data_IF_421416255994
#
_entry.id   IF_421416255994
#
_cell.length_a   1.000
_cell.length_b   1.000
_cell.length_c   1.000
_cell.angle_alpha   90.00
_cell.angle_beta   90.00
_cell.angle_gamma   90.00
#
_symmetry.space_group_name_H-M   'P 1'
#
loop_
_entity.id
_entity.type
_entity.pdbx_description
1 polymer ?
#
# COMPACT_ATOMS: atom_id res chain seq x y z
N UNK A 1 39.46 -18.55 -20.94
CA UNK A 1 38.07 -17.76 -21.57
C UNK A 1 37.12 -19.02 -20.58
N UNK A 2 36.10 -18.33 -19.82
CA UNK A 2 35.25 -19.10 -19.60
C UNK A 2 33.94 -17.77 -19.34
N UNK A 3 32.52 -17.79 -20.45
CA UNK A 3 31.96 -17.36 -20.76
C UNK A 3 30.56 -17.48 -19.49
N UNK A 4 30.49 -16.71 -18.56
CA UNK A 4 29.51 -16.46 -17.59
C UNK A 4 28.32 -16.09 -18.12
N UNK A 5 27.37 -16.70 -18.52
CA UNK A 5 25.81 -16.36 -18.83
C UNK A 5 25.44 -15.43 -17.87
N UNK A 6 24.79 -14.46 -17.39
CA UNK A 6 23.90 -13.26 -16.77
C UNK A 6 22.61 -14.12 -17.03
N UNK A 7 21.84 -15.55 -16.18
CA UNK A 7 20.26 -15.18 -16.09
C UNK A 7 19.75 -14.47 -15.42
N UNK A 8 18.88 -13.35 -15.84
CA UNK A 8 18.00 -11.96 -15.53
C UNK A 8 16.82 -12.86 -15.38
N UNK A 9 16.61 -13.71 -13.78
CA UNK A 9 15.27 -14.01 -13.65
C UNK A 9 14.16 -13.05 -13.13
N UNK A 10 13.42 -13.07 -14.03
CA UNK A 10 11.81 -11.98 -13.87
C UNK A 10 10.89 -12.81 -13.28
N UNK A 11 10.68 -12.91 -11.78
CA UNK A 11 9.56 -13.10 -11.02
C UNK A 11 7.94 -13.58 -12.28
N UNK A 12 7.94 -14.16 -11.90
CA UNK A 12 6.25 -14.77 -13.28
C UNK A 12 5.31 -13.31 -12.60
N UNK A 13 4.64 -12.57 -13.15
CA UNK A 13 3.44 -11.98 -12.76
C UNK A 13 2.41 -12.87 -12.68
N UNK A 14 2.28 -12.62 -11.31
CA UNK A 14 0.76 -13.45 -10.93
C UNK A 14 -0.47 -12.78 -11.46
N UNK A 15 -1.05 -13.45 -12.39
CA UNK A 15 -2.24 -13.19 -12.60
C UNK A 15 -3.13 -13.59 -11.83
N UNK A 16 -3.56 -12.44 -10.40
CA UNK A 16 -4.68 -12.11 -10.11
C UNK A 16 -5.84 -11.66 -10.82
N UNK A 17 -6.50 -12.79 -11.42
CA UNK A 17 -8.21 -13.05 -11.65
C UNK A 17 -8.17 -13.28 -10.06
N UNK A 18 -10.14 -12.83 -10.15
CA UNK A 18 -11.00 -12.69 -8.73
C UNK A 18 -10.31 -11.39 -7.96
N UNK A 19 -10.40 -10.40 -8.57
CA UNK A 19 -11.55 -9.12 -7.72
C UNK A 19 -12.19 -8.03 -9.03
N UNK A 20 -12.55 -8.43 -9.84
CA UNK A 20 -13.50 -7.27 -10.52
C UNK A 20 -14.63 -6.34 -9.38
N UNK A 21 -14.17 -6.17 -8.39
CA UNK A 21 -15.19 -5.36 -7.76
C UNK A 21 -15.78 -3.82 -8.21
N UNK A 22 -17.04 -4.46 -8.45
CA UNK A 22 -17.43 -3.29 -9.17
C UNK A 22 -16.90 -1.85 -9.19
N UNK A 23 -15.92 -1.97 -10.54
CA UNK A 23 -15.15 -0.47 -11.24
C UNK A 23 -16.68 0.03 -11.87
N UNK A 24 -17.66 1.01 -10.78
CA UNK A 24 -18.53 2.17 -11.17
C UNK A 24 -17.75 2.97 -12.49
N UNK A 25 -17.40 2.25 -13.82
CA UNK A 25 -17.24 3.20 -14.91
C UNK A 25 -17.95 4.27 -15.17
N UNK A 26 -17.69 5.47 -15.57
CA UNK A 26 -18.23 6.58 -16.21
C UNK A 26 -19.59 5.99 -16.74
N UNK A 27 -18.86 4.92 -17.52
CA UNK A 27 -20.50 4.43 -18.33
C UNK A 27 -21.51 3.90 -17.74
N UNK A 28 -21.29 2.78 -16.85
CA UNK A 28 -22.21 2.23 -16.00
C UNK A 28 -23.03 3.50 -14.62
N UNK A 29 -22.24 4.39 -14.43
CA UNK A 29 -23.64 6.03 -14.16
C UNK A 29 -23.91 6.32 -14.54
N UNK A 30 -23.76 6.48 -16.04
CA UNK A 30 -24.50 7.07 -17.10
C UNK A 30 -25.91 6.35 -17.51
N UNK A 31 -25.69 4.64 -17.39
CA UNK A 31 -26.64 4.16 -17.81
C UNK A 31 -27.69 4.03 -16.60
N UNK A 32 -27.17 4.02 -15.38
CA UNK A 32 -28.17 3.87 -14.59
C UNK A 32 -28.84 4.98 -14.60
N UNK A 33 -28.37 6.13 -14.76
CA UNK A 33 -29.04 7.54 -14.54
C UNK A 33 -29.93 7.48 -15.37
N UNK A 34 -29.71 6.68 -16.58
CA UNK A 34 -30.72 6.87 -18.03
C UNK A 34 -31.97 6.17 -17.60
N UNK A 35 -31.84 4.86 -16.63
CA UNK A 35 -32.79 3.97 -16.65
C UNK A 35 -33.43 4.74 -15.22
N UNK A 36 -32.83 5.08 -14.54
CA UNK A 36 -33.87 6.44 -13.37
C UNK A 36 -34.61 7.29 -13.87
N UNK A 37 -34.13 8.18 -14.89
CA UNK A 37 -34.83 8.82 -15.98
C UNK A 37 -36.33 7.79 -16.59
N UNK A 38 -36.00 7.05 -16.92
CA UNK A 38 -36.76 6.64 -17.85
C UNK A 38 -37.88 5.31 -16.66
N UNK A 39 -37.58 5.46 -15.35
CA UNK A 39 -38.49 4.91 -14.46
C UNK A 39 -39.68 6.29 -13.85
N UNK A 40 -38.45 7.31 -13.74
CA UNK A 40 -39.66 8.57 -14.05
C UNK A 40 -40.52 9.35 -14.72
N UNK A 41 -39.97 8.80 -15.81
CA UNK A 41 -41.50 9.60 -16.89
C UNK A 41 -42.00 8.73 -17.14
N UNK A 42 -41.80 7.03 -16.38
CA UNK A 42 -43.25 5.90 -16.48
C UNK A 42 -43.51 6.55 -14.84
N UNK A 43 -43.48 6.55 -14.33
CA UNK A 43 -44.43 7.03 -13.01
C UNK A 43 -45.12 8.29 -13.38
N UNK A 44 -44.45 9.25 -13.94
CA UNK A 44 -45.06 10.32 -14.66
C UNK A 44 -46.36 10.41 -15.09
N UNK A 45 -46.12 9.53 -16.16
CA UNK A 45 -47.23 8.85 -16.91
C UNK A 45 -48.27 8.44 -16.33
N UNK A 46 -47.83 7.15 -15.67
CA UNK A 46 -49.17 7.11 -14.67
C UNK A 46 -49.66 7.44 -13.86
N UNK A 47 -49.07 8.66 -13.15
CA UNK A 47 -49.41 10.16 -12.38
C UNK A 47 -50.77 10.49 -13.36
N UNK A 48 -49.90 10.94 -14.61
CA UNK A 48 -51.10 11.74 -15.30
C UNK A 48 -51.68 11.05 -15.84
N UNK A 49 -51.60 9.45 -15.87
CA UNK A 49 -53.17 9.12 -16.22
C UNK A 49 -54.30 9.16 -15.06
N UNK A 50 -53.59 8.52 -13.69
CA UNK A 50 -54.61 8.67 -13.02
C UNK A 50 -55.35 9.57 -12.67
N UNK A 51 -54.18 11.20 -12.67
CA UNK A 51 -55.26 12.27 -12.18
C UNK A 51 -55.59 12.88 -13.29
N UNK A 52 -55.51 12.14 -14.80
CA UNK A 52 -56.05 13.36 -15.55
C UNK A 52 -57.65 12.15 -15.85
N UNK A 53 -58.04 11.50 -15.52
CA UNK A 53 -59.57 10.40 -15.73
C UNK A 53 -60.37 11.22 -14.45
N UNK A 54 -60.01 11.90 -13.49
CA UNK A 54 -60.82 12.36 -12.59
C UNK A 54 -61.04 13.82 -12.85
N UNK A 55 -60.98 14.41 -13.85
CA UNK A 55 -61.37 15.90 -14.41
C UNK A 55 -62.57 15.60 -15.59
N UNK A 56 -62.49 14.23 -16.21
CA UNK A 56 -63.76 13.61 -17.32
C UNK A 56 -64.67 12.83 -16.67
N UNK A 57 -63.82 12.27 -15.16
CA UNK A 57 -65.51 11.50 -14.98
C UNK A 57 -66.48 12.16 -13.82
N UNK A 58 -66.19 13.44 -13.24
CA UNK A 58 -66.89 13.85 -12.83
C UNK A 58 -67.89 14.93 -13.62
N UNK A 59 -67.91 14.89 -14.91
CA UNK A 59 -68.55 15.67 -15.34
C UNK A 59 -69.55 14.89 -16.59
N UNK A 60 -70.16 13.67 -16.13
CA UNK A 60 -71.53 13.42 -16.76
C UNK A 60 -72.15 12.26 -16.05
N UNK A 61 -73.34 12.86 -15.32
CA UNK A 61 -74.51 12.06 -15.33
C UNK A 61 -74.38 11.78 -13.48
N UNK A 62 -74.98 11.94 -12.70
CA UNK A 62 -76.78 11.78 -12.64
C UNK A 62 -77.16 13.62 -11.81
N UNK A 63 -77.76 14.75 -12.38
CA UNK A 63 -78.52 15.14 -12.10
C UNK A 63 -79.98 14.75 -12.09
N UNK A 64 -80.58 13.96 -10.71
CA UNK A 64 -82.10 13.99 -10.61
C UNK A 64 -81.99 14.61 -9.87
N UNK A 65 -82.63 15.68 -9.67
CA UNK A 65 -84.35 16.15 -10.14
C UNK A 65 -85.29 15.83 -9.15
N UNK A 66 -85.09 15.64 -8.00
CA UNK A 66 -87.19 15.85 -7.49
C UNK A 66 -88.25 16.56 -8.10
N UNK A 67 -88.74 16.14 -8.87
CA UNK A 67 -89.72 16.50 -9.64
C UNK A 67 -90.98 15.65 -8.75
N UNK A 68 -91.92 16.11 -8.15
CA UNK A 68 -93.31 15.61 -8.23
C UNK A 68 -94.10 16.25 -9.33
N UNK A 69 -94.04 15.25 -10.39
CA UNK A 69 -95.47 15.89 -11.63
C UNK A 69 -96.78 14.81 -11.09
N UNK A 70 -97.58 15.79 -10.72
CA UNK A 70 -98.98 15.14 -10.76
C UNK A 70 -99.59 14.24 -11.89
N UNK A 71 -100.95 13.91 -11.60
CA UNK A 71 -102.12 13.71 -12.00
C UNK A 71 -102.43 12.95 -13.41
N UNK A 72 -102.70 12.27 -13.56
CA UNK A 72 -103.65 11.78 -14.52
C UNK A 72 -105.30 10.74 -13.82
N UNK A 73 -106.58 11.29 -14.36
CA UNK A 73 -107.31 10.22 -13.89
C UNK A 73 -107.95 8.84 -14.26
N UNK A 74 -108.97 8.79 -13.86
CA UNK A 74 -109.97 7.66 -14.33
C UNK A 74 -109.55 6.11 -14.27
N UNK A 75 -109.94 5.24 -13.31
CA UNK A 75 -111.17 4.76 -13.96
C UNK A 75 -111.06 3.23 -14.00
N UNK A 76 -112.16 2.36 -13.46
CA UNK A 76 -112.90 1.12 -13.68
C UNK A 76 -111.56 -0.27 -13.42
N UNK A 77 -111.97 -0.70 -12.03
CA UNK A 77 -112.50 -2.31 -12.10
C UNK A 77 -112.11 -2.82 -13.09
N UNK A 78 -110.69 -4.00 -12.48
CA UNK A 78 -110.77 -5.02 -12.49
C UNK A 78 -109.86 -5.84 -11.56
N UNK A 79 -110.80 -7.05 -10.63
CA UNK A 79 -110.02 -7.34 -9.85
C UNK A 79 -108.83 -8.74 -10.89
N UNK A 80 -107.90 -9.14 -10.17
CA UNK A 80 -107.17 -9.99 -10.43
C UNK A 80 -106.00 -9.65 -9.42
N UNK A 81 -105.43 -10.41 -8.45
CA UNK A 81 -104.24 -10.85 -7.60
C UNK A 81 -103.21 -11.00 -8.27
N UNK A 82 -101.97 -10.12 -8.20
CA UNK A 82 -100.99 -11.02 -8.48
C UNK A 82 -99.52 -10.25 -7.90
N UNK A 83 -99.71 -10.49 -6.61
CA UNK A 83 -98.65 -10.02 -5.32
C UNK A 83 -97.47 -10.80 -4.91
N UNK A 84 -97.65 -12.23 -5.24
CA UNK A 84 -96.54 -13.70 -5.30
C UNK A 84 -95.90 -13.00 -5.21
N UNK A 85 -95.59 -13.23 -6.97
CA UNK A 85 -94.13 -13.51 -7.98
C UNK A 85 -93.41 -12.37 -7.33
N UNK A 86 -93.83 -11.23 -7.13
CA UNK A 86 -92.61 -9.92 -7.06
C UNK A 86 -91.59 -9.92 -6.20
N UNK A 87 -92.43 -10.19 -4.86
CA UNK A 87 -91.65 -10.68 -3.68
C UNK A 87 -90.64 -11.50 -3.69
N UNK A 88 -90.99 -12.90 -4.16
CA UNK A 88 -90.26 -13.84 -4.38
C UNK A 88 -88.93 -13.25 -5.33
N UNK A 89 -89.16 -12.89 -6.52
CA UNK A 89 -87.69 -12.36 -7.13
C UNK A 89 -87.04 -11.52 -6.14
N UNK A 90 -87.41 -10.70 -5.32
CA UNK A 90 -86.82 -10.05 -4.59
C UNK A 90 -86.05 -10.73 -3.53
N UNK A 91 -86.80 -11.67 -3.20
CA UNK A 91 -86.27 -12.76 -2.11
C UNK A 91 -84.43 -13.54 -2.90
N UNK A 92 -84.83 -13.97 -4.26
CA UNK A 92 -83.96 -14.38 -4.80
C UNK A 92 -82.69 -13.47 -5.00
N UNK A 93 -83.12 -12.16 -5.50
CA UNK A 93 -82.25 -11.37 -5.40
C UNK A 93 -81.14 -10.37 -4.19
N UNK A 94 -81.85 -10.72 -3.36
CA UNK A 94 -81.46 -10.27 -1.83
C UNK A 94 -80.45 -11.45 -1.59
N UNK A 95 -80.77 -12.39 -2.02
CA UNK A 95 -79.74 -14.21 -1.68
C UNK A 95 -79.21 -14.10 -2.47
N UNK A 96 -78.79 -13.39 -3.63
CA UNK A 96 -77.52 -13.63 -4.77
C UNK A 96 -77.08 -12.74 -4.37
N UNK A 97 -77.08 -11.32 -3.74
CA UNK A 97 -76.45 -10.44 -3.23
C UNK A 97 -75.60 -10.79 -2.09
N UNK A 98 -76.48 -11.23 -1.10
CA UNK A 98 -75.57 -12.17 0.16
C UNK A 98 -74.77 -12.83 -0.18
N UNK A 99 -74.57 -13.94 -0.45
CA UNK A 99 -74.03 -14.82 -1.23
C UNK A 99 -72.84 -13.93 -2.42
N UNK A 100 -73.19 -13.33 -2.76
CA UNK A 100 -72.09 -12.01 -3.45
C UNK A 100 -70.90 -10.89 -2.35
N UNK A 101 -71.95 -10.96 -1.18
CA UNK A 101 -70.91 -10.50 0.03
C UNK A 101 -70.31 -11.37 0.40
N UNK A 102 -70.50 -12.09 0.21
CA UNK A 102 -69.71 -13.39 1.42
C UNK A 102 -68.88 -13.84 0.49
N UNK A 103 -68.73 -14.14 -0.89
CA UNK A 103 -67.31 -14.33 -1.74
C UNK A 103 -66.59 -12.95 -1.50
N UNK A 104 -66.67 -11.43 -1.56
CA UNK A 104 -66.17 -10.18 -1.51
C UNK A 104 -65.47 -10.44 -0.41
N UNK A 105 -66.37 -11.02 1.03
CA UNK A 105 -65.69 -11.05 2.26
C UNK A 105 -64.55 -11.99 2.05
N UNK A 106 -64.82 -13.28 1.85
CA UNK A 106 -63.67 -13.90 1.70
C UNK A 106 -62.27 -13.87 1.02
N UNK A 107 -62.58 -13.06 -0.44
CA UNK A 107 -61.28 -12.24 -0.79
C UNK A 107 -60.73 -11.14 -0.19
N UNK A 108 -61.45 -10.34 0.90
CA UNK A 108 -60.93 -9.44 1.47
C UNK A 108 -60.22 -10.11 2.79
N UNK A 109 -60.34 -11.00 3.14
CA UNK A 109 -59.60 -11.31 3.83
C UNK A 109 -58.32 -12.25 3.29
N UNK A 110 -58.58 -13.10 2.23
CA UNK A 110 -57.18 -13.41 1.51
C UNK A 110 -56.47 -12.19 1.04
N UNK A 111 -57.08 -10.99 0.67
CA UNK A 111 -56.08 -10.08 0.33
C UNK A 111 -55.21 -9.32 1.61
N UNK A 112 -56.55 -9.41 3.04
CA UNK A 112 -55.49 -8.77 3.88
C UNK A 112 -54.39 -10.05 4.35
N UNK A 113 -54.26 -11.15 3.83
CA UNK A 113 -53.01 -12.28 4.33
C UNK A 113 -51.79 -11.97 3.59
N UNK A 114 -52.39 -12.03 2.26
CA UNK A 114 -51.42 -11.66 1.08
C UNK A 114 -50.48 -10.39 1.29
N UNK A 115 -51.43 -9.32 1.48
CA UNK A 115 -50.94 -7.86 2.06
C UNK A 115 -49.77 -7.89 3.55
N UNK A 116 -50.04 -8.92 4.22
CA UNK A 116 -49.42 -8.97 6.03
C UNK A 116 -47.90 -9.95 4.62
N UNK A 117 -48.20 -10.89 4.20
CA UNK A 117 -47.59 -11.60 3.94
C UNK A 117 -46.23 -11.27 3.23
N UNK A 118 -46.71 -9.93 2.14
CA UNK A 118 -46.15 -9.36 1.40
C UNK A 118 -45.06 -8.17 1.72
N UNK A 119 -45.57 -7.38 3.33
CA UNK A 119 -44.87 -6.90 4.09
C UNK A 119 -43.98 -7.32 5.12
N UNK A 120 -43.94 -8.43 5.78
CA UNK A 120 -43.43 -9.43 6.05
C UNK A 120 -41.92 -10.06 5.66
N UNK A 121 -42.59 -10.28 3.85
CA UNK A 121 -41.37 -10.70 2.83
C UNK A 121 -40.34 -9.41 2.72
N UNK A 122 -41.04 -7.88 2.65
CA UNK A 122 -40.06 -6.84 2.51
C UNK A 122 -39.30 -7.02 3.98
N UNK A 123 -39.95 -6.83 4.87
CA UNK A 123 -39.37 -6.56 6.43
C UNK A 123 -38.18 -7.88 6.28
N UNK A 124 -37.82 -8.75 6.48
CA UNK A 124 -37.15 -9.87 5.79
C UNK A 124 -36.29 -9.72 4.80
N UNK A 125 -36.62 -9.28 3.62
CA UNK A 125 -35.46 -8.94 2.72
C UNK A 125 -34.44 -7.43 3.42
N UNK A 126 -35.32 -6.40 3.79
CA UNK A 126 -34.42 -5.56 4.48
C UNK A 126 -33.64 -5.90 5.68
N UNK A 127 -34.06 -6.75 6.69
CA UNK A 127 -33.26 -7.67 7.52
C UNK A 127 -32.08 -8.16 7.16
N UNK A 128 -32.31 -9.32 6.02
CA UNK A 128 -31.23 -9.85 5.29
C UNK A 128 -30.38 -9.36 4.69
N UNK A 129 -30.77 -7.87 3.84
CA UNK A 129 -29.43 -7.16 3.51
C UNK A 129 -28.86 -6.50 4.52
N UNK A 130 -29.11 -6.00 5.92
CA UNK A 130 -28.35 -4.96 6.84
C UNK A 130 -27.78 -6.02 6.91
N UNK A 131 -28.58 -7.20 7.95
CA UNK A 131 -27.75 -8.16 8.28
C UNK A 131 -26.08 -8.33 7.38
N UNK A 132 -26.22 -8.92 6.45
CA UNK A 132 -25.33 -9.04 4.97
C UNK A 132 -23.97 -7.77 5.54
N UNK A 133 -24.56 -6.77 4.86
CA UNK A 133 -23.85 -5.75 4.58
C UNK A 133 -22.88 -5.59 6.20
N UNK A 134 -23.48 -5.73 6.98
CA UNK A 134 -22.92 -5.76 8.70
C UNK A 134 -21.22 -6.72 7.93
N UNK A 135 -22.15 -8.20 8.02
CA UNK A 135 -20.99 -9.04 8.20
C UNK A 135 -19.80 -8.81 7.09
N UNK A 136 -20.49 -8.64 5.84
CA UNK A 136 -19.22 -7.62 4.91
C UNK A 136 -18.40 -6.76 5.72
N UNK A 137 -19.22 -5.92 6.41
CA UNK A 137 -18.06 -4.63 6.87
C UNK A 137 -17.32 -5.36 7.59
N UNK A 138 -17.93 -5.96 8.41
CA UNK A 138 -16.73 -6.67 9.67
C UNK A 138 -15.52 -7.62 9.21
N UNK A 139 -16.06 -8.57 8.19
CA UNK A 139 -15.36 -8.96 7.49
C UNK A 139 -13.88 -8.78 7.13
N UNK A 140 -14.20 -7.32 6.11
CA UNK A 140 -13.21 -6.88 5.73
C UNK A 140 -12.53 -5.81 6.51
N UNK A 141 -13.07 -5.41 7.85
CA UNK A 141 -12.42 -4.29 8.76
C UNK A 141 -11.07 -5.46 9.57
N UNK A 142 -12.08 -6.65 9.12
CA UNK A 142 -10.75 -7.97 10.21
C UNK A 142 -9.72 -8.17 9.47
N UNK A 143 -10.09 -8.24 8.08
CA UNK A 143 -8.83 -8.80 6.49
C UNK A 143 -7.97 -7.55 6.67
N UNK A 144 -8.29 -6.21 6.97
CA UNK A 144 -7.44 -4.90 6.90
C UNK A 144 -6.38 -5.19 7.73
N UNK A 145 -7.25 -5.01 9.32
CA UNK A 145 -6.52 -5.18 10.44
C UNK A 145 -5.69 -6.43 10.31
N UNK A 146 -5.85 -7.26 10.12
CA UNK A 146 -5.22 -8.40 9.76
C UNK A 146 -3.78 -8.44 8.88
N UNK A 147 -3.89 -8.08 7.99
CA UNK A 147 -2.62 -7.47 6.90
C UNK A 147 -2.11 -6.64 7.61
N UNK A 148 -2.79 -5.47 7.85
CA UNK A 148 -1.73 -4.74 8.69
C UNK A 148 -0.91 -5.17 9.71
N UNK A 149 -1.83 -5.90 10.59
CA UNK A 149 -0.85 -6.66 11.59
C UNK A 149 0.66 -7.47 11.22
N UNK A 150 0.32 -8.31 10.00
CA UNK A 150 1.19 -9.13 9.16
C UNK A 150 2.16 -8.41 8.71
N UNK A 151 1.53 -6.76 8.00
CA UNK A 151 2.72 -6.49 7.50
C UNK A 151 3.77 -5.93 8.48
N UNK A 152 3.09 -5.01 9.32
CA UNK A 152 4.09 -4.75 10.78
C UNK A 152 5.07 -5.72 10.83
N UNK A 153 4.41 -7.22 11.10
CA UNK A 153 5.21 -7.97 11.53
C UNK A 153 6.52 -7.95 10.96
N UNK A 154 6.06 -8.29 9.55
CA UNK A 154 7.19 -8.50 8.28
C UNK A 154 8.30 -7.72 7.99
N UNK A 155 7.75 -6.35 8.85
CA UNK A 155 8.78 -4.98 8.26
C UNK A 155 9.62 -4.78 9.77
N UNK A 156 9.25 -5.66 10.84
CA UNK A 156 9.83 -5.73 12.13
C UNK A 156 11.00 -6.92 11.80
N UNK A 157 10.51 -8.01 11.37
CA UNK A 157 11.50 -9.40 11.04
C UNK A 157 12.63 -8.66 10.09
N UNK A 158 11.94 -7.37 8.87
CA UNK A 158 13.43 -7.28 8.18
C UNK A 158 14.09 -6.37 8.52
N UNK A 159 13.37 -5.18 9.14
CA UNK A 159 14.49 -4.52 10.14
C UNK A 159 15.31 -4.94 11.01
N UNK A 160 14.74 -5.91 11.72
CA UNK A 160 16.02 -7.07 12.33
C UNK A 160 16.82 -7.63 11.73
N UNK A 161 16.70 -8.39 10.67
CA UNK A 161 17.40 -8.83 9.93
C UNK A 161 18.66 -8.11 8.92
N UNK A 162 18.32 -7.07 9.12
CA UNK A 162 18.99 -6.23 8.07
C UNK A 162 20.16 -5.41 9.47
N UNK A 163 19.69 -5.12 10.41
CA UNK A 163 20.21 -4.96 11.74
C UNK A 163 21.12 -6.30 12.36
N UNK A 164 21.26 -7.22 12.28
CA UNK A 164 22.23 -8.42 12.03
C UNK A 164 23.54 -8.15 10.88
N UNK A 165 22.50 -8.24 9.80
CA UNK A 165 23.44 -8.19 8.43
C UNK A 165 24.58 -7.22 8.72
N UNK A 166 24.01 -5.62 9.38
CA UNK A 166 25.09 -4.75 9.36
C UNK A 166 25.75 -5.10 10.83
N UNK A 167 25.55 -5.84 12.00
CA UNK A 167 26.29 -5.84 12.91
C UNK A 167 27.27 -6.57 12.22
N UNK A 168 27.07 -7.94 11.61
CA UNK A 168 27.69 -9.01 10.75
C UNK A 168 29.27 -8.25 10.32
N UNK A 169 28.53 -7.20 9.63
CA UNK A 169 29.30 -6.25 8.36
C UNK A 169 30.54 -5.30 9.46
N UNK A 170 30.15 -5.17 10.64
CA UNK A 170 30.93 -3.93 11.24
C UNK A 170 32.10 -4.97 11.80
N UNK A 171 31.05 -6.15 12.64
CA UNK A 171 32.37 -7.60 13.38
C UNK A 171 33.38 -7.54 12.22
N UNK A 172 33.59 -7.70 11.04
CA UNK A 172 33.87 -8.25 9.52
C UNK A 172 35.20 -7.34 9.43
N UNK A 173 34.50 -5.95 9.38
CA UNK A 173 35.80 -4.51 9.52
C UNK A 173 36.46 -4.43 10.87
N UNK A 174 36.21 -4.89 11.81
CA UNK A 174 36.94 -4.90 12.88
C UNK A 174 37.85 -5.91 12.62
N UNK A 175 37.38 -7.18 12.63
CA UNK A 175 38.34 -7.91 11.97
C UNK A 175 39.61 -7.94 11.30
N UNK A 176 39.49 -6.94 10.20
CA UNK A 176 40.35 -6.55 8.95
C UNK A 176 40.78 -5.40 9.47
N UNK A 177 40.58 -4.60 10.40
CA UNK A 177 41.53 -3.42 11.02
C UNK A 177 42.45 -4.02 11.98
N UNK A 178 41.89 -4.86 12.99
CA UNK A 178 42.94 -5.57 13.77
C UNK A 178 43.71 -6.41 12.91
N UNK A 179 43.94 -7.03 12.18
CA UNK A 179 44.69 -7.55 11.24
C UNK A 179 45.71 -6.78 10.13
N UNK A 180 45.19 -5.33 10.19
CA UNK A 180 45.85 -4.06 9.22
C UNK A 180 46.86 -3.61 10.47
N UNK A 181 46.20 -3.54 11.78
CA UNK A 181 47.09 -2.89 13.11
C UNK A 181 48.42 -3.76 12.98
N UNK A 182 48.14 -5.05 13.63
CA UNK A 182 49.49 -6.43 13.48
C UNK A 182 50.39 -5.99 12.33
N UNK A 183 49.81 -6.25 11.16
CA UNK A 183 50.61 -6.08 10.01
C UNK A 183 51.38 -4.90 10.24
N UNK A 184 50.70 -3.84 10.30
CA UNK A 184 51.29 -2.48 10.35
C UNK A 184 52.74 -2.36 11.29
N UNK A 185 52.46 -3.08 12.71
CA UNK A 185 53.05 -3.10 13.83
C UNK A 185 54.48 -4.17 13.25
N UNK A 186 54.23 -5.20 12.42
CA UNK A 186 55.34 -6.09 12.00
C UNK A 186 55.83 -5.65 10.61
N UNK A 187 55.39 -4.84 10.25
CA UNK A 187 56.12 -3.49 8.90
C UNK A 187 57.21 -2.77 10.18
N UNK A 188 56.82 -1.88 11.25
CA UNK A 188 57.38 -0.93 11.84
C UNK A 188 58.28 -2.13 12.31
N UNK A 189 58.35 -2.76 13.14
CA UNK A 189 59.24 -3.99 13.68
C UNK A 189 60.37 -4.20 12.72
N UNK A 190 60.31 -4.91 11.56
CA UNK A 190 60.97 -4.89 10.70
C UNK A 190 61.70 -3.90 9.74
N UNK A 191 61.01 -2.90 9.78
CA UNK A 191 62.24 -1.63 9.34
C UNK A 191 62.99 -0.95 10.29
N UNK A 192 62.98 -1.33 11.76
CA UNK A 192 64.22 -0.91 13.08
C UNK A 192 64.71 -2.39 12.87
N UNK A 193 64.58 -3.56 12.29
CA UNK A 193 65.65 -4.09 12.38
C UNK A 193 66.54 -4.00 11.41
N UNK A 194 66.13 -3.97 10.23
CA UNK A 194 66.91 -3.09 8.79
C UNK A 194 67.86 -2.02 9.30
N UNK A 195 67.01 -1.20 10.02
CA UNK A 195 67.56 0.34 10.26
C UNK A 195 68.75 -0.24 11.26
N UNK A 196 69.03 -0.98 11.69
CA UNK A 196 69.75 -1.58 12.74
C UNK A 196 71.42 -2.48 12.23
N UNK A 197 70.33 -3.46 11.83
CA UNK A 197 71.53 -4.15 10.21
C UNK A 197 72.22 -3.67 9.24
N UNK A 198 71.46 -1.99 8.86
CA UNK A 198 71.97 -0.66 8.23
C UNK A 198 73.09 -0.20 8.75
N UNK A 199 72.70 -0.05 10.47
CA UNK A 199 73.61 1.02 10.96
C UNK A 199 74.73 0.34 11.51
N UNK A 200 74.97 -1.43 11.37
CA UNK A 200 76.02 -2.25 12.14
C UNK A 200 76.73 -2.48 10.83
N UNK A 201 76.55 -2.52 9.47
CA UNK A 201 77.16 -2.87 8.09
C UNK A 201 77.98 -1.45 7.90
N UNK A 202 77.53 -0.58 7.88
CA UNK A 202 78.28 0.91 8.17
C UNK A 202 79.63 0.92 8.79
N UNK A 203 78.64 0.71 9.98
CA UNK A 203 80.17 0.42 11.15
C UNK A 203 81.72 -0.57 10.85
N UNK A 204 80.87 -1.53 10.11
CA UNK A 204 81.74 -2.72 9.77
C UNK A 204 82.80 -2.04 8.74
N UNK A 205 82.07 -1.35 7.91
CA UNK A 205 82.81 -1.08 6.61
C UNK A 205 84.03 0.35 6.68
N UNK A 206 83.28 1.10 7.98
CA UNK A 206 84.52 1.95 8.63
C UNK A 206 85.64 1.42 9.35
N UNK A 207 85.37 0.11 9.98
CA UNK A 207 86.57 -0.43 10.53
C UNK A 207 87.55 -0.79 9.38
N UNK A 208 86.59 -1.52 8.12
CA UNK A 208 87.16 -2.44 7.38
C UNK A 208 88.21 -1.41 6.94
N UNK A 209 88.24 0.06 6.44
CA UNK A 209 88.53 1.17 5.86
C UNK A 209 89.94 1.43 6.53
N UNK A 210 89.55 1.73 7.97
CA UNK A 210 90.30 1.69 8.66
C UNK A 210 91.70 1.27 8.92
N UNK A 211 91.91 -0.12 8.68
CA UNK A 211 92.41 -1.84 8.84
C UNK A 211 93.06 -1.26 7.21
N UNK A 212 92.49 -1.55 6.51
CA UNK A 212 92.93 -1.31 4.89
C UNK A 212 94.07 0.07 4.90
N UNK A 213 93.85 1.13 5.06
CA UNK A 213 94.54 2.08 5.42
C UNK A 213 95.82 2.28 6.31
N UNK A 214 95.91 1.38 7.96
CA UNK A 214 96.58 0.83 8.35
C UNK A 214 97.45 0.05 7.39
N UNK A 215 97.16 -1.01 7.22
CA UNK A 215 97.90 -1.93 6.52
C UNK A 215 98.65 -1.37 5.02
N UNK A 216 97.98 -0.36 4.43
CA UNK A 216 98.73 0.35 3.60
C UNK A 216 99.73 0.86 4.60
N UNK A 217 99.67 1.81 5.38
CA UNK A 217 100.86 2.29 6.07
C UNK A 217 102.02 1.51 6.32
N UNK A 218 101.85 0.26 6.76
CA UNK A 218 102.48 -0.88 7.44
C UNK A 218 103.40 -1.63 5.83
N UNK A 219 102.22 -1.43 4.97
CA UNK A 219 103.51 -1.98 3.85
C UNK A 219 104.39 -1.31 3.40
N UNK A 220 104.30 0.26 3.67
CA UNK A 220 105.30 0.89 3.07
C UNK A 220 106.88 0.61 4.48
N UNK A 221 106.72 0.04 5.31
CA UNK A 221 108.13 -0.17 6.14
C UNK A 221 107.81 -1.77 6.33
N UNK A 222 109.13 -2.28 5.73
CA UNK A 222 109.20 -3.67 5.36
C UNK A 222 109.37 -4.50 6.86
N UNK A 223 109.82 -3.91 7.66
CA UNK A 223 109.76 -4.75 8.99
C UNK A 223 109.01 -5.75 9.92
N UNK A 224 107.68 -5.40 9.62
CA UNK A 224 106.76 -5.64 10.04
C UNK A 224 105.46 -6.71 9.77
N UNK A 225 106.26 -7.54 8.78
CA UNK A 225 105.23 -8.71 8.09
C UNK A 225 103.95 -9.28 8.80
N UNK A 226 104.28 -10.41 9.98
CA UNK A 226 103.53 -10.41 10.51
C UNK A 226 102.20 -9.77 11.04
N UNK A 227 102.38 -8.37 11.40
CA UNK A 227 101.14 -7.62 11.45
C UNK A 227 100.51 -6.95 10.68
N UNK A 228 101.00 -7.31 9.34
CA UNK A 228 100.77 -7.16 8.04
C UNK A 228 99.49 -8.49 7.65
N UNK A 229 100.40 -9.77 7.77
CA UNK A 229 99.41 -10.93 7.72
C UNK A 229 98.24 -10.63 8.76
N UNK A 230 98.20 -10.33 10.05
CA UNK A 230 97.22 -10.53 10.88
C UNK A 230 96.48 -9.41 10.50
N UNK A 231 96.84 -8.27 10.26
CA UNK A 231 95.08 -7.14 9.49
C UNK A 231 95.07 -7.66 7.95
N UNK A 232 95.74 -8.34 7.54
CA UNK A 232 95.26 -8.96 6.27
C UNK A 232 94.05 -9.90 6.24
N UNK A 233 93.90 -10.81 7.81
CA UNK A 233 93.24 -11.71 8.09
C UNK A 233 92.19 -11.02 8.38
N UNK A 234 92.00 -10.34 9.32
CA UNK A 234 91.04 -9.33 10.23
C UNK A 234 90.34 -8.69 9.03
N UNK A 235 90.93 -8.22 7.69
CA UNK A 235 90.67 -7.24 6.62
C UNK A 235 89.31 -8.68 6.14
N UNK A 236 89.70 -9.34 5.93
CA UNK A 236 89.03 -11.18 5.38
C UNK A 236 88.45 -11.26 5.76
N UNK A 237 88.12 -11.28 7.73
CA UNK A 237 86.69 -11.84 8.23
C UNK A 237 85.79 -10.52 8.01
N UNK A 238 85.66 -9.52 8.26
CA UNK A 238 85.11 -8.50 8.54
C UNK A 238 84.47 -8.50 6.92
N UNK A 239 84.99 -8.58 5.87
CA UNK A 239 84.72 -8.80 4.56
C UNK A 239 83.82 -9.39 4.36
N UNK A 240 84.06 -11.03 5.03
CA UNK A 240 83.13 -12.09 4.88
C UNK A 240 81.76 -11.68 6.06
N UNK A 241 81.95 -11.36 6.98
CA UNK A 241 80.85 -10.79 7.76
C UNK A 241 80.02 -9.45 7.46
N UNK A 242 80.52 -8.74 6.11
CA UNK A 242 79.83 -8.03 5.83
C UNK A 242 78.86 -8.29 4.39
N UNK A 243 79.71 -8.96 3.87
CA UNK A 243 79.05 -10.31 2.92
C UNK A 243 77.42 -10.93 3.63
N UNK A 244 77.87 -11.44 4.63
CA UNK A 244 76.69 -12.30 5.50
C UNK A 244 75.51 -11.50 5.85
N UNK A 245 75.91 -10.12 6.17
CA UNK A 245 74.90 -8.88 6.49
C UNK A 245 74.33 -8.99 5.39
N UNK A 246 74.76 -8.48 4.50
CA UNK A 246 74.20 -7.66 2.83
C UNK A 246 73.26 -8.69 2.89
N UNK A 247 73.85 -10.01 2.70
CA UNK A 247 72.42 -11.32 2.23
C UNK A 247 71.25 -11.35 3.06
N UNK A 248 71.61 -11.14 4.66
CA UNK A 248 70.49 -10.91 5.98
C UNK A 248 69.62 -9.77 5.14
N UNK A 249 70.34 -8.72 5.21
CA UNK A 249 69.53 -7.77 4.63
C UNK A 249 68.45 -7.35 3.38
N UNK A 250 69.15 -8.27 2.50
CA UNK A 250 68.16 -8.26 1.04
C UNK A 250 67.04 -9.53 1.17
N UNK A 251 66.96 -10.57 2.11
CA UNK A 251 66.28 -11.32 2.15
C UNK A 251 65.01 -10.78 3.45
N UNK A 252 65.41 -10.24 3.98
CA UNK A 252 64.64 -9.07 5.31
C UNK A 252 63.82 -7.85 4.50
N UNK A 253 64.78 -7.17 3.20
CA UNK A 253 63.97 -6.46 2.45
C UNK A 253 62.96 -6.88 1.47
N UNK A 254 63.25 -8.28 1.00
CA UNK A 254 62.06 -9.24 0.93
C UNK A 254 60.80 -9.70 1.39
N UNK A 255 60.98 -9.89 2.09
CA UNK A 255 59.98 -10.03 2.71
C UNK A 255 59.04 -8.78 3.50
N UNK A 256 59.58 -7.69 3.57
CA UNK A 256 59.25 -6.61 4.09
C UNK A 256 58.09 -6.32 2.75
N UNK A 257 58.64 -6.51 1.39
CA UNK A 257 58.26 -5.94 0.33
C UNK A 257 56.78 -6.72 0.08
N UNK A 258 56.77 -8.14 0.44
CA UNK A 258 55.90 -8.59 0.43
C UNK A 258 54.72 -8.23 1.51
N UNK A 259 55.04 -8.24 2.08
CA UNK A 259 54.28 -7.77 3.71
C UNK A 259 53.43 -6.54 3.12
N UNK A 260 54.50 -5.39 2.77
CA UNK A 260 53.65 -3.95 2.16
C UNK A 260 52.39 -4.38 0.77
N UNK A 261 53.05 -5.23 0.00
CA UNK A 261 52.25 -5.85 -1.27
C UNK A 261 50.63 -6.34 -0.63
N UNK A 262 51.62 -6.97 0.85
CA UNK A 262 49.88 -7.83 1.47
C UNK A 262 49.01 -6.14 2.35
N UNK A 263 49.42 -5.55 1.93
CA UNK A 263 48.85 -4.44 2.91
C UNK A 263 48.46 -3.45 2.01
N UNK A 264 48.93 -3.14 0.72
CA UNK A 264 48.09 -2.64 -0.45
C UNK A 264 47.32 -3.07 -1.03
N UNK A 265 47.26 -4.39 -1.16
CA UNK A 265 46.15 -5.44 -1.11
C UNK A 265 44.85 -5.09 -0.33
N UNK A 266 45.26 -5.22 0.59
CA UNK A 266 43.84 -5.00 1.86
C UNK A 266 43.51 -3.64 1.62
N UNK A 267 44.07 -2.69 1.37
CA UNK A 267 43.51 -0.93 1.30
C UNK A 267 43.02 -0.97 -0.02
N UNK A 268 43.08 -1.50 -1.04
CA UNK A 268 42.68 -1.68 -2.10
C UNK A 268 41.39 -2.44 -1.99
N UNK A 269 41.41 -3.21 -1.10
CA UNK A 269 39.99 -4.11 -0.86
C UNK A 269 39.12 -2.94 -0.05
N UNK A 270 39.20 -2.43 0.80
CA UNK A 270 39.03 -1.44 1.23
C UNK A 270 38.52 -0.10 0.96
N UNK A 271 38.92 0.19 -0.14
CA UNK A 271 38.79 1.25 -1.48
C UNK A 271 37.38 0.94 -1.85
N UNK A 272 37.47 -0.86 -2.84
CA UNK A 272 36.32 -1.14 -2.96
C UNK A 272 35.46 -0.96 -2.12
N UNK A 273 35.04 -1.42 -0.93
CA UNK A 273 34.22 -1.50 -0.33
C UNK A 273 33.35 0.03 0.09
N UNK A 274 34.61 0.86 0.02
CA UNK A 274 33.81 2.09 0.63
C UNK A 274 33.09 2.53 -1.19
N UNK A 275 33.39 2.38 -2.04
CA UNK A 275 32.86 2.60 -3.07
C UNK A 275 31.40 2.06 -3.02
N UNK A 276 31.32 0.67 -3.12
CA UNK A 276 29.87 -0.04 -2.42
C UNK A 276 29.17 0.46 -1.28
N UNK A 277 29.87 1.18 -0.12
CA UNK A 277 28.88 1.55 0.71
C UNK A 277 28.55 3.09 -0.07
N UNK A 278 29.33 4.12 -0.42
CA UNK A 278 28.59 5.35 -1.32
C UNK A 278 27.40 4.87 -2.51
N UNK A 279 27.67 3.91 -3.00
CA UNK A 279 26.83 3.55 -4.26
C UNK A 279 25.42 2.96 -3.72
N UNK A 280 25.18 2.26 -2.58
CA UNK A 280 24.32 1.69 -1.40
C UNK A 280 23.77 3.32 -0.71
N UNK A 281 24.75 4.02 -0.10
CA UNK A 281 24.10 5.65 0.49
C UNK A 281 23.11 5.97 -1.14
N UNK A 282 23.57 6.63 -2.19
CA UNK A 282 22.63 6.61 -3.26
C UNK A 282 21.64 5.98 -3.13
N UNK A 283 21.88 4.85 -3.80
CA UNK A 283 20.26 4.29 -3.69
C UNK A 283 19.42 4.44 -2.35
N UNK A 284 19.79 4.10 -1.40
CA UNK A 284 18.96 4.71 -0.02
C UNK A 284 18.90 6.50 0.19
N UNK A 285 19.44 7.54 -0.96
CA UNK A 285 18.92 8.61 -0.45
C UNK A 285 17.58 8.55 -1.76
N UNK A 286 17.91 8.36 -2.84
CA UNK A 286 17.11 7.87 -4.05
C UNK A 286 15.52 7.40 -3.82
N UNK A 287 15.80 6.11 -2.96
CA UNK A 287 14.80 5.63 -2.09
C UNK A 287 14.06 6.58 -1.24
N UNK A 288 14.37 7.04 -0.11
CA UNK A 288 14.32 7.77 0.59
C UNK A 288 13.62 9.47 0.08
N UNK A 289 13.86 9.71 -0.97
CA UNK A 289 13.61 10.35 -1.76
C UNK A 289 12.14 9.70 -2.61
N UNK A 290 11.96 9.09 -3.13
CA UNK A 290 10.43 8.59 -3.68
C UNK A 290 9.62 7.89 -2.40
N UNK A 291 9.83 7.91 -1.73
CA UNK A 291 9.06 7.53 0.07
C UNK A 291 8.81 8.66 0.92
N UNK A 292 9.50 10.04 0.46
CA UNK A 292 9.10 11.43 0.95
C UNK A 292 7.63 11.74 -0.18
N UNK A 293 7.96 11.18 -1.25
CA UNK A 293 7.28 12.23 -2.52
C UNK A 293 5.94 10.65 -2.47
N UNK A 294 5.96 9.43 -2.39
CA UNK A 294 4.69 8.51 -1.71
C UNK A 294 3.94 9.21 -0.57
N UNK A 295 4.74 9.69 0.26
CA UNK A 295 4.03 10.06 1.81
C UNK A 295 3.24 11.22 1.44
N UNK A 296 4.21 12.63 0.53
CA UNK A 296 3.21 13.93 0.37
C UNK A 296 1.82 13.44 -0.78
N UNK A 297 2.27 12.40 -1.66
CA UNK A 297 0.73 11.66 -2.36
C UNK A 297 -0.53 11.31 -1.23
N UNK A 298 0.33 10.27 -0.51
CA UNK A 298 -0.86 9.59 0.02
C UNK A 298 -1.21 11.27 1.16
N UNK A 299 -0.43 11.89 1.97
CA UNK A 299 -0.98 13.02 2.89
C UNK A 299 -2.31 14.03 1.15
N UNK A 300 -1.83 14.28 0.45
CA UNK A 300 -2.67 14.77 -0.88
C UNK A 300 -3.60 14.55 -0.63
N UNK A 301 -4.24 12.65 -0.92
CA UNK A 301 -4.88 12.00 -0.96
C UNK A 301 -5.69 11.98 0.40
N UNK A 302 -5.33 11.72 1.16
CA UNK A 302 -6.18 12.19 2.85
C UNK A 302 -6.46 13.55 2.97
N UNK A 303 -5.98 14.58 2.48
CA UNK A 303 -6.61 15.92 2.40
C UNK A 303 -7.37 16.37 1.71
N UNK A 304 -7.43 16.10 0.96
CA UNK A 304 -8.77 16.65 -0.23
C UNK A 304 -9.64 15.68 0.63
N UNK A 305 -10.73 17.04 0.67
CA UNK A 305 -12.02 16.43 1.49
C UNK A 305 -12.44 15.57 0.23
N UNK A 306 -12.86 14.31 0.53
CA UNK A 306 -13.89 13.54 -0.28
C UNK A 306 -15.24 14.63 -0.48
N UNK A 307 -15.36 15.31 -1.45
CA UNK A 307 -15.99 16.44 -1.57
C UNK A 307 -17.20 16.16 -0.99
N UNK A 308 -17.40 16.67 -0.20
CA UNK A 308 -19.15 17.00 0.80
C UNK A 308 -20.01 17.58 -0.15
N UNK A 309 -20.37 16.36 -1.33
CA UNK A 309 -22.04 16.72 -1.77
C UNK A 309 -22.68 16.37 -1.23
N UNK A 310 -23.19 17.10 -0.18
CA UNK A 310 -23.60 17.71 0.68
C UNK A 310 -23.94 18.29 1.55
N UNK A 311 -24.00 19.75 0.94
CA UNK A 311 -24.20 20.91 1.05
C UNK A 311 -25.74 21.19 1.51
N UNK A 312 -25.99 20.72 2.44
CA UNK A 312 -27.71 21.00 3.15
C UNK A 312 -27.82 22.59 3.36
N UNK A 313 -28.91 22.72 2.93
CA UNK A 313 -29.77 24.29 2.88
C UNK A 313 -29.67 24.69 4.49
N UNK A 314 -28.56 24.85 4.84
CA UNK A 314 -29.11 25.30 6.14
C UNK A 314 -29.82 26.95 6.66
N UNK A 315 -31.22 26.76 6.07
CA UNK A 315 -31.56 28.11 6.89
C UNK A 315 -32.41 28.67 7.77
N UNK A 316 -31.24 29.16 8.71
CA UNK A 316 -31.35 29.90 9.95
C UNK A 316 -31.89 30.86 9.92
N UNK A 317 -32.97 31.35 10.57
CA UNK A 317 -33.78 32.37 11.12
C UNK A 317 -32.73 34.26 10.39
N UNK A 318 -33.52 34.89 9.68
CA UNK A 318 -34.03 36.47 9.75
C UNK A 318 -35.65 36.79 9.98
N UNK A 319 -35.93 36.69 10.54
CA UNK A 319 -37.41 37.41 11.28
C UNK A 319 -37.71 38.35 10.05
N UNK A 320 -38.83 38.03 9.16
CA UNK A 320 -39.40 39.07 8.64
C UNK A 320 -40.99 39.07 8.18
N UNK A 321 -41.82 39.24 9.27
CA UNK A 321 -43.52 39.38 9.35
C UNK A 321 -44.05 38.99 7.84
N UNK A 322 -45.01 37.74 8.33
CA UNK A 322 -46.45 37.56 7.89
C UNK A 322 -46.26 37.29 6.44
N UNK A 323 -46.45 36.23 6.52
CA UNK A 323 -47.78 35.56 4.91
C UNK A 323 -47.44 34.31 4.85
N UNK A 324 -48.49 33.58 5.15
CA UNK A 324 -49.28 32.23 5.45
C UNK A 324 -49.29 31.21 4.08
N UNK A 325 -48.34 30.71 3.79
CA UNK A 325 -48.35 30.39 2.21
C UNK A 325 -49.54 29.91 1.50
N UNK A 326 -51.13 29.68 2.23
CA UNK A 326 -52.13 29.28 1.97
C UNK A 326 -53.06 30.48 1.25
N UNK A 327 -52.23 31.98 1.11
CA UNK A 327 -53.29 32.71 0.96
C UNK A 327 -53.36 32.87 -0.45
N UNK A 328 -51.94 32.29 -1.71
CA UNK A 328 -52.37 32.53 -3.04
C UNK A 328 -52.93 31.75 -3.91
N UNK A 329 -53.78 30.25 -2.59
CA UNK A 329 -54.35 29.47 -3.42
C UNK A 329 -56.08 29.91 -3.32
N UNK A 330 -56.05 31.14 -2.83
CA UNK A 330 -57.72 31.99 -2.77
C UNK A 330 -58.01 32.93 -4.27
N UNK A 331 -56.95 33.24 -4.70
CA UNK A 331 -57.26 34.33 -5.97
C UNK A 331 -57.50 33.53 -6.84
N UNK A 332 -57.55 32.33 -7.32
CA UNK A 332 -57.69 31.87 -8.52
C UNK A 332 -59.56 30.68 -8.98
N UNK A 333 -60.34 31.51 -7.66
CA UNK A 333 -61.62 31.29 -8.26
C UNK A 333 -62.00 33.11 -8.44
N UNK A 334 -62.33 32.63 -9.88
CA UNK A 334 -63.24 33.84 -10.42
C UNK A 334 -63.54 33.15 -11.77
#
# INVERSE_FOLDING_TARGET
MTTITVTTEVPPKKKMEDSALYECTSAHIIEETEYVKKIRTTLEKIRSQMFKDEVRHNSRNHKLEAKPCGNFQNGSDSEVDPSCCSLELLMEKLRGKDLQLLEVNKENEVLKIKLEASREAGAAALRNVAQKLFENYQAQSEDVRKKHKDSKQLLQVNKLEKEQKLKQHVENLNQVTEKLEEKHSQITELENLLERMEKEKRSLLERKLSLETKLLQLKSNTTYAKSCQDLQTEISILQEQISHLQFVIHSQHQNLRSIIQEMEGLKNNLKEQDKRIENLKEKVNILEAQNKELKTKVALWSETPRTKVCKAVSTSETKTEGTSPYVMLIRLRK
#
